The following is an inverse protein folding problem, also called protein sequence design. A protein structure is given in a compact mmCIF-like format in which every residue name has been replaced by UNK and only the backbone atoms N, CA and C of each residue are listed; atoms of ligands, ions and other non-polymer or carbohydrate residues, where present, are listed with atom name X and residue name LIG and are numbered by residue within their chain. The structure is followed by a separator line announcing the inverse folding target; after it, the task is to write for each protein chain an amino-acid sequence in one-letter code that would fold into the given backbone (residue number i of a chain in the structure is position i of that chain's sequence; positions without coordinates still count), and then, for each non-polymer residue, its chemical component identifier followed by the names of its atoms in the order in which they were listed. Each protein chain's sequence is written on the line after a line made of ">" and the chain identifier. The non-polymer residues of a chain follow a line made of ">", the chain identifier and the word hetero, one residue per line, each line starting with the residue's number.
data_IF_794918590356
#
_entry.id   IF_794918590356
#
_cell.length_a   1.000
_cell.length_b   1.000
_cell.length_c   1.000
_cell.angle_alpha   90.00
_cell.angle_beta   90.00
_cell.angle_gamma   90.00
#
_symmetry.space_group_name_H-M   'P 1'
#
loop_
_entity.id
_entity.type
_entity.pdbx_description
1 polymer ?
#
# COMPACT_ATOMS: atom_id res chain seq x y z
N UNK A 1 -8.91 6.41 13.43
CA UNK A 1 -10.21 5.74 13.57
C UNK A 1 -9.85 4.84 12.04
N UNK A 2 -9.50 3.59 12.75
CA UNK A 2 -9.20 2.21 11.63
C UNK A 2 -10.34 1.98 10.93
N UNK A 3 -10.17 2.38 9.32
CA UNK A 3 -12.06 1.90 8.45
C UNK A 3 -10.85 1.12 7.96
N UNK A 4 -11.77 -0.60 8.30
CA UNK A 4 -11.29 -1.52 7.43
C UNK A 4 -12.52 -1.85 6.68
N UNK A 5 -12.01 -1.69 5.00
CA UNK A 5 -13.11 -1.42 4.24
C UNK A 5 -12.87 -3.15 3.65
N UNK A 6 -13.81 -3.76 3.68
CA UNK A 6 -14.25 -5.28 3.15
C UNK A 6 -14.72 -5.23 2.14
N UNK A 7 -14.44 -6.33 0.81
CA UNK A 7 -15.23 -6.61 -0.05
C UNK A 7 -15.32 -7.60 0.06
N UNK A 8 -16.41 -8.28 0.14
CA UNK A 8 -17.54 -9.20 0.30
C UNK A 8 -18.09 -9.22 -1.31
N UNK A 9 -17.38 -10.82 -1.45
CA UNK A 9 -18.53 -11.68 -1.98
C UNK A 9 -19.15 -12.74 -0.96
N UNK A 10 -20.68 -12.76 -0.48
CA UNK A 10 -21.33 -12.83 0.35
C UNK A 10 -21.19 -12.95 1.75
N UNK A 11 -22.22 -12.26 1.92
CA UNK A 11 -22.89 -12.66 3.60
C UNK A 11 -23.38 -10.94 4.21
N UNK A 12 -23.89 -10.98 4.94
CA UNK A 12 -24.71 -9.63 5.53
C UNK A 12 -23.97 -8.63 6.15
N UNK A 13 -23.83 -7.21 5.11
CA UNK A 13 -23.17 -6.37 5.73
C UNK A 13 -23.49 -5.62 6.78
N UNK A 14 -22.68 -4.78 7.81
CA UNK A 14 -23.37 -4.53 8.37
C UNK A 14 -23.70 -3.34 8.02
N UNK A 15 -25.09 -2.91 8.30
CA UNK A 15 -25.87 -1.40 7.58
C UNK A 15 -24.73 0.16 7.56
N UNK A 16 -23.83 -0.18 6.87
CA UNK A 16 -22.62 1.03 6.23
C UNK A 16 -24.00 2.04 6.14
N UNK A 17 -24.41 3.08 7.04
CA UNK A 17 -25.25 4.13 6.50
C UNK A 17 -24.41 4.46 5.37
N UNK A 18 -25.35 4.59 4.39
CA UNK A 18 -24.93 5.21 3.44
C UNK A 18 -24.72 6.38 3.13
N UNK A 19 -23.94 7.17 3.13
CA UNK A 19 -23.31 8.94 2.70
C UNK A 19 -24.81 9.58 2.17
N UNK A 20 -25.32 10.27 2.86
CA UNK A 20 -26.34 11.32 2.65
C UNK A 20 -26.09 11.57 1.14
N UNK A 21 -26.94 11.87 0.33
CA UNK A 21 -27.32 12.12 -1.05
C UNK A 21 -26.12 13.60 -1.60
N UNK A 22 -25.68 14.28 -0.51
CA UNK A 22 -25.26 15.67 -0.03
C UNK A 22 -23.49 15.44 0.05
N UNK A 23 -23.35 13.74 0.67
CA UNK A 23 -21.67 13.70 0.89
C UNK A 23 -20.81 13.80 0.09
N UNK A 24 -19.48 14.48 0.26
CA UNK A 24 -18.77 14.78 -1.19
C UNK A 24 -18.00 13.55 -1.37
N UNK A 25 -17.98 13.37 -2.66
CA UNK A 25 -17.15 12.38 -3.02
C UNK A 25 -15.47 12.39 -2.81
N UNK A 26 -15.42 11.51 -2.59
CA UNK A 26 -13.70 11.29 -1.77
C UNK A 26 -12.95 10.48 -3.16
N UNK A 27 -11.99 11.10 -3.28
CA UNK A 27 -11.31 10.40 -4.68
C UNK A 27 -10.31 9.83 -3.94
N UNK A 28 -9.54 8.27 -4.26
CA UNK A 28 -8.38 8.00 -3.52
C UNK A 28 -7.66 7.46 -5.07
N UNK A 29 -6.29 7.95 -5.04
CA UNK A 29 -5.44 7.64 -5.92
C UNK A 29 -4.75 6.61 -5.95
N UNK A 30 -5.26 5.53 -7.04
CA UNK A 30 -5.19 4.47 -6.78
C UNK A 30 -4.02 4.13 -7.11
N UNK A 31 -2.81 2.83 -6.29
CA UNK A 31 -1.28 2.62 -6.63
C UNK A 31 -0.96 4.13 -6.36
N UNK A 32 -0.96 5.05 -5.30
CA UNK A 32 -0.56 6.28 -5.10
C UNK A 32 -0.49 7.14 -6.81
N UNK A 33 -1.50 6.71 -7.93
CA UNK A 33 -1.47 7.60 -8.77
C UNK A 33 -0.83 6.75 -10.02
N UNK A 34 -1.32 5.31 -10.55
CA UNK A 34 -1.27 4.67 -11.67
C UNK A 34 -0.99 5.21 -12.95
N UNK A 35 -1.88 6.34 -13.02
CA UNK A 35 -2.24 7.18 -14.75
C UNK A 35 -1.46 7.89 -14.72
N UNK A 36 -0.54 8.87 -13.44
CA UNK A 36 -0.05 10.12 -13.86
C UNK A 36 1.44 9.87 -13.37
N UNK A 37 1.90 8.50 -13.01
CA UNK A 37 3.45 8.15 -12.14
C UNK A 37 3.04 6.51 -12.59
N UNK A 38 4.32 6.35 -11.85
CA UNK A 38 5.03 5.04 -12.27
C UNK A 38 4.21 4.17 -10.94
N UNK A 39 3.11 3.25 -10.65
CA UNK A 39 2.24 2.77 -9.69
C UNK A 39 3.15 2.38 -8.54
N UNK A 40 2.57 2.42 -7.51
CA UNK A 40 3.25 2.38 -6.15
C UNK A 40 4.54 2.87 -5.52
N UNK A 41 5.02 3.70 -6.53
CA UNK A 41 6.10 4.68 -5.97
C UNK A 41 6.27 5.64 -5.37
N UNK A 42 7.54 6.33 -4.60
CA UNK A 42 7.51 7.14 -4.31
C UNK A 42 6.83 8.89 -4.96
N UNK A 43 7.58 8.71 -6.25
CA UNK A 43 7.11 10.17 -7.23
C UNK A 43 5.42 9.87 -7.34
N UNK A 44 5.05 8.27 -7.88
CA UNK A 44 3.24 8.78 -7.41
C UNK A 44 2.52 9.50 -6.72
N UNK A 45 3.52 9.32 -5.24
CA UNK A 45 2.59 9.60 -3.91
C UNK A 45 2.47 10.83 -4.25
N UNK A 46 4.12 11.36 -4.36
CA UNK A 46 4.12 12.95 -4.27
C UNK A 46 3.38 13.40 -5.73
N UNK A 47 3.59 13.26 -6.92
CA UNK A 47 2.47 13.40 -7.56
C UNK A 47 0.85 13.46 -7.13
N UNK A 48 0.40 12.58 -6.57
CA UNK A 48 -1.29 12.62 -5.90
C UNK A 48 -1.21 13.55 -4.71
N UNK A 49 0.07 13.89 -4.05
CA UNK A 49 0.01 14.97 -3.18
C UNK A 49 -0.26 16.37 -3.74
N UNK A 50 0.71 16.38 -4.44
CA UNK A 50 0.70 17.66 -5.68
C UNK A 50 -0.82 18.04 -6.46
N UNK A 51 -1.47 16.96 -6.80
CA UNK A 51 -2.83 17.14 -7.29
C UNK A 51 -3.79 17.19 -6.39
N UNK A 52 -3.74 17.68 -4.83
CA UNK A 52 -4.24 17.50 -3.81
C UNK A 52 -5.53 16.47 -3.52
N UNK A 53 -5.33 14.64 -4.11
CA UNK A 53 -5.54 13.74 -3.57
C UNK A 53 -5.93 13.77 -1.98
N UNK A 54 -6.86 13.38 -1.28
CA UNK A 54 -7.19 13.43 -0.10
C UNK A 54 -6.59 11.89 0.57
N UNK A 55 -6.39 10.95 0.27
CA UNK A 55 -6.35 9.51 -0.18
C UNK A 55 -5.45 8.77 -1.10
N UNK A 56 -4.09 7.93 -0.76
CA UNK A 56 -3.49 7.49 -1.84
C UNK A 56 -3.81 6.00 -1.31
N UNK A 57 -3.76 5.27 -2.05
CA UNK A 57 -3.92 4.11 -1.94
C UNK A 57 -2.75 2.53 -2.53
N UNK A 58 -1.92 1.91 -1.70
CA UNK A 58 -0.61 1.25 -1.91
C UNK A 58 -0.92 0.10 -1.48
N UNK A 59 -0.10 -0.45 -2.78
CA UNK A 59 0.07 -2.13 -1.90
C UNK A 59 1.35 -2.56 -1.20
N UNK A 60 0.73 -3.48 0.09
CA UNK A 60 1.94 -3.61 0.67
C UNK A 60 2.09 -5.38 0.70
N UNK A 61 3.63 -5.60 0.53
CA UNK A 61 4.07 -6.99 0.45
C UNK A 61 5.31 -7.53 1.30
N UNK A 62 5.91 -8.40 1.89
CA UNK A 62 6.94 -8.79 2.34
C UNK A 62 7.68 -9.32 1.62
N UNK A 63 8.69 -9.32 1.41
CA UNK A 63 10.46 -10.19 1.13
C UNK A 63 10.48 -10.87 1.98
N UNK A 64 11.78 -11.76 1.73
CA UNK A 64 11.91 -13.02 2.45
C UNK A 64 13.06 -12.41 3.83
N UNK A 65 13.46 -11.60 3.76
CA UNK A 65 14.39 -11.09 4.72
C UNK A 65 13.47 -10.27 5.59
N UNK A 66 11.99 -10.47 5.89
CA UNK A 66 11.17 -9.77 6.37
C UNK A 66 10.82 -7.75 6.22
N UNK A 67 11.79 -7.31 5.09
CA UNK A 67 11.47 -5.97 4.54
C UNK A 67 10.09 -6.10 3.71
N UNK A 68 9.09 -4.40 3.87
CA UNK A 68 8.11 -4.29 4.14
C UNK A 68 7.86 -3.59 2.11
N UNK A 69 7.45 -4.13 1.50
CA UNK A 69 8.03 -3.37 0.04
C UNK A 69 6.61 -2.67 -0.60
N UNK A 70 6.80 -1.89 -1.08
CA UNK A 70 5.19 -1.27 -2.02
C UNK A 70 5.22 -1.79 -3.35
N UNK A 71 4.41 -2.79 -3.70
CA UNK A 71 4.45 -3.55 -5.01
C UNK A 71 2.81 -3.88 -4.99
N UNK A 72 2.32 -4.45 -6.32
CA UNK A 72 1.08 -4.53 -6.61
C UNK A 72 1.09 -6.24 -6.75
N UNK A 73 1.45 -6.79 -7.41
CA UNK A 73 2.10 -7.94 -8.01
C UNK A 73 2.96 -8.88 -7.22
N UNK A 74 2.70 -10.53 -7.54
CA UNK A 74 3.65 -11.07 -6.30
C UNK A 74 4.75 -11.23 -7.00
N UNK A 75 5.18 -10.97 -7.94
CA UNK A 75 6.11 -10.93 -9.45
C UNK A 75 6.66 -9.48 -9.78
N UNK A 76 7.96 -9.68 -9.73
CA UNK A 76 8.70 -8.14 -10.17
C UNK A 76 8.45 -7.83 -11.75
N UNK A 77 8.04 -9.55 -12.71
CA UNK A 77 8.28 -8.85 -14.08
C UNK A 77 7.45 -8.23 -15.06
N UNK A 78 6.27 -8.19 -14.25
CA UNK A 78 5.79 -6.57 -14.96
C UNK A 78 6.07 -5.32 -15.01
N UNK A 79 6.84 -5.32 -13.91
CA UNK A 79 7.20 -3.51 -13.70
C UNK A 79 8.49 -3.15 -14.05
N UNK A 80 9.49 -4.51 -13.81
CA UNK A 80 11.12 -4.09 -13.88
C UNK A 80 11.63 -5.20 -15.33
N UNK A 81 11.18 -6.37 -15.35
CA UNK A 81 11.74 -6.85 -16.03
C UNK A 81 12.21 -8.53 -15.89
N UNK A 82 12.51 -8.34 -14.52
CA UNK A 82 13.07 -9.43 -13.52
C UNK A 82 11.82 -10.31 -13.34
N UNK A 83 11.76 -11.51 -13.59
CA UNK A 83 11.57 -12.71 -13.15
C UNK A 83 11.62 -13.27 -12.14
N UNK A 84 11.30 -12.75 -11.19
CA UNK A 84 11.15 -13.03 -9.26
C UNK A 84 10.22 -12.57 -8.46
N UNK A 85 9.76 -13.58 -7.53
CA UNK A 85 8.67 -13.54 -6.89
C UNK A 85 9.02 -12.50 -5.67
N UNK A 86 8.09 -11.81 -5.11
CA UNK A 86 8.63 -11.15 -3.70
C UNK A 86 9.05 -11.55 -2.68
N UNK A 87 8.80 -13.21 -2.45
CA UNK A 87 8.96 -14.18 -1.18
C UNK A 87 10.44 -14.76 -1.52
N UNK A 88 10.54 -14.67 -2.76
CA UNK A 88 12.15 -15.00 -2.91
C UNK A 88 12.83 -13.72 -2.97
N UNK A 89 13.14 -12.63 -2.65
CA UNK A 89 13.91 -11.68 -2.84
C UNK A 89 14.27 -11.20 -1.71
N UNK A 90 15.24 -10.10 -1.33
CA UNK A 90 15.91 -10.11 -0.26
C UNK A 90 15.76 -8.02 -0.36
N UNK A 91 15.83 -7.42 0.59
CA UNK A 91 16.00 -5.35 0.63
C UNK A 91 17.29 -5.35 -0.41
N UNK A 92 18.25 -6.16 -0.56
CA UNK A 92 19.47 -5.67 -1.27
C UNK A 92 19.15 -5.65 -3.04
N UNK A 93 18.06 -6.68 -3.06
CA UNK A 93 17.68 -6.28 -4.73
C UNK A 93 16.57 -5.11 -5.35
N UNK A 94 16.31 -5.06 -3.94
CA UNK A 94 15.48 -3.35 -4.61
C UNK A 94 16.40 -2.35 -5.28
N UNK A 95 17.77 -2.56 -5.13
CA UNK A 95 18.67 -1.63 -5.64
C UNK A 95 18.84 -1.55 -7.02
N UNK A 96 18.58 -2.60 -7.69
CA UNK A 96 18.64 -2.92 -9.01
C UNK A 96 17.17 -3.30 -10.04
N UNK A 97 15.92 -3.12 -9.33
CA UNK A 97 14.81 -3.18 -9.86
C UNK A 97 14.42 -1.88 -10.05
N UNK A 98 14.56 -1.15 -11.41
CA UNK A 98 14.05 0.06 -11.32
C UNK A 98 12.37 -0.27 -12.13
N UNK A 99 11.40 0.31 -11.73
CA UNK A 99 9.91 0.51 -12.29
C UNK A 99 9.57 1.93 -13.08
N UNK A 100 10.49 2.69 -13.12
CA UNK A 100 10.31 4.30 -13.71
C UNK A 100 10.06 4.80 -15.27
N UNK A 101 11.15 3.80 -15.88
CA UNK A 101 11.75 3.68 -17.17
C UNK A 101 10.76 3.10 -18.21
N UNK A 102 10.12 2.41 -17.61
CA UNK A 102 9.06 1.27 -18.30
C UNK A 102 7.57 2.45 -18.07
N UNK A 103 7.51 3.45 -17.48
CA UNK A 103 6.25 4.25 -17.32
C UNK A 103 6.61 5.59 -18.45
N UNK A 104 7.54 6.11 -17.82
CA UNK A 104 8.32 7.05 -18.99
C UNK A 104 9.59 7.18 -18.92
N UNK A 105 10.69 7.99 -19.87
CA UNK A 105 12.09 8.61 -19.65
C UNK A 105 12.23 9.55 -18.63
N UNK A 106 11.17 10.21 -17.78
CA UNK A 106 11.02 10.88 -17.04
C UNK A 106 11.37 11.00 -15.82
N UNK A 107 10.89 9.17 -15.66
CA UNK A 107 10.93 8.31 -14.00
C UNK A 107 11.93 7.67 -13.96
N UNK A 108 13.04 7.84 -15.02
CA UNK A 108 14.34 6.61 -15.16
C UNK A 108 15.28 7.11 -13.64
N UNK A 109 15.41 5.41 -13.17
CA UNK A 109 15.73 5.06 -11.79
C UNK A 109 15.05 5.34 -10.44
N UNK A 110 13.64 5.50 -10.96
CA UNK A 110 12.79 5.39 -9.95
C UNK A 110 12.72 3.63 -9.68
N UNK A 111 12.77 3.09 -8.31
CA UNK A 111 12.98 1.82 -7.54
C UNK A 111 11.47 1.64 -7.56
N UNK A 112 11.35 0.52 -6.49
CA UNK A 112 10.29 -0.06 -5.65
C UNK A 112 10.59 0.34 -4.28
N UNK A 113 9.62 1.09 -3.95
CA UNK A 113 10.27 1.63 -2.13
C UNK A 113 9.59 0.68 -1.39
N UNK A 114 10.10 0.83 0.01
CA UNK A 114 10.12 0.56 1.02
C UNK A 114 8.36 0.87 1.57
N UNK A 115 7.68 0.25 2.62
CA UNK A 115 6.87 0.97 3.22
C UNK A 115 7.61 2.21 3.99
N UNK A 116 8.73 2.14 4.32
CA UNK A 116 9.28 2.92 5.52
C UNK A 116 9.40 4.27 4.51
N UNK A 117 9.77 4.46 3.42
CA UNK A 117 10.01 5.38 2.81
C UNK A 117 8.10 5.78 1.83
N UNK A 118 7.65 5.25 1.73
CA UNK A 118 5.93 5.86 1.94
C UNK A 118 5.63 6.62 2.94
N UNK A 119 5.75 5.62 4.51
CA UNK A 119 5.37 6.73 5.43
C UNK A 119 6.42 8.02 5.75
N UNK A 120 7.32 8.27 5.62
CA UNK A 120 8.08 9.20 5.46
C UNK A 120 7.82 10.10 4.34
N UNK A 121 7.03 10.00 3.28
CA UNK A 121 6.59 10.87 2.35
C UNK A 121 5.36 11.52 2.50
N UNK A 122 4.49 10.49 3.30
CA UNK A 122 3.12 10.62 3.30
C UNK A 122 2.70 11.28 4.45
N UNK A 123 3.54 11.32 5.66
CA UNK A 123 2.83 11.76 7.00
C UNK A 123 3.01 13.31 6.69
N UNK A 124 1.64 13.54 7.33
CA UNK A 124 1.11 14.83 8.00
C UNK A 124 0.93 15.14 6.32
N UNK A 125 0.59 14.55 5.47
CA UNK A 125 0.59 15.27 3.95
C UNK A 125 -0.52 14.83 2.93
N UNK A 126 -1.09 12.99 3.40
CA UNK A 126 -1.68 12.45 2.63
C UNK A 126 -2.69 11.64 3.26
N UNK A 127 -2.99 10.89 3.51
CA UNK A 127 -3.97 9.48 4.27
C UNK A 127 -3.29 8.49 3.62
N UNK A 128 -3.02 7.45 4.07
CA UNK A 128 -2.64 5.87 2.91
C UNK A 128 -3.98 5.02 3.46
N UNK A 129 -4.36 4.25 2.39
CA UNK A 129 -4.88 3.43 2.27
C UNK A 129 -3.95 2.28 2.24
N UNK A 130 -3.67 1.42 2.35
CA UNK A 130 -2.78 0.22 2.87
C UNK A 130 -3.04 -0.94 2.42
N UNK A 131 -3.42 -1.63 0.88
CA UNK A 131 -3.86 -2.87 0.91
C UNK A 131 -2.57 -3.96 1.60
N UNK A 132 -3.12 -4.71 2.64
CA UNK A 132 -1.98 -5.69 2.92
C UNK A 132 -2.17 -6.75 1.76
N UNK A 133 -1.43 -7.18 1.19
CA UNK A 133 -0.92 -8.92 -0.17
C UNK A 133 -0.92 -9.84 0.75
N UNK A 134 -1.46 -11.17 0.22
CA UNK A 134 -1.57 -12.41 1.21
C UNK A 134 -1.13 -13.57 0.18
N UNK A 135 -0.25 -14.17 0.41
CA UNK A 135 0.46 -14.88 -0.88
C UNK A 135 0.85 -16.19 0.31
N UNK A 136 0.50 -16.73 1.35
CA UNK A 136 0.98 -17.14 2.13
C UNK A 136 2.37 -17.41 2.81
N UNK A 137 2.87 -16.45 2.48
CA UNK A 137 4.59 -16.36 2.57
C UNK A 137 5.32 -16.22 3.86
N UNK A 138 3.84 -15.10 4.13
CA UNK A 138 4.69 -13.91 4.71
C UNK A 138 4.60 -14.19 6.58
N UNK A 139 5.61 -13.72 7.09
CA UNK A 139 6.11 -13.88 8.56
C UNK A 139 5.73 -12.49 9.40
N UNK A 140 4.88 -12.82 10.17
CA UNK A 140 4.23 -11.80 10.95
C UNK A 140 4.19 -9.74 10.18
N UNK A 141 3.14 -10.35 8.75
CA UNK A 141 3.13 -8.93 8.28
C UNK A 141 2.41 -8.32 8.51
N UNK A 142 1.52 -8.42 9.45
CA UNK A 142 0.50 -7.49 10.28
C UNK A 142 1.19 -6.52 11.30
N UNK A 143 2.03 -7.56 12.33
CA UNK A 143 2.68 -6.87 13.45
C UNK A 143 4.32 -6.18 12.43
N UNK A 144 4.64 -6.15 11.59
CA UNK A 144 5.71 -5.95 10.97
C UNK A 144 5.07 -4.13 10.61
N UNK A 145 4.13 -4.29 9.86
CA UNK A 145 3.25 -3.25 9.35
C UNK A 145 2.84 -2.14 10.89
N UNK A 146 2.09 -3.02 11.68
CA UNK A 146 1.63 -2.17 13.10
C UNK A 146 2.51 -1.59 13.27
N UNK A 147 3.67 -2.28 13.62
CA UNK A 147 5.13 -1.67 14.09
C UNK A 147 5.74 -0.35 13.18
N UNK A 148 5.43 -0.21 11.96
CA UNK A 148 6.23 0.90 11.19
C UNK A 148 4.93 1.72 11.72
N UNK A 149 3.88 1.76 11.24
CA UNK A 149 3.21 3.04 11.53
C UNK A 149 3.16 3.56 12.69
N UNK A 150 3.73 2.28 14.07
CA UNK A 150 3.62 3.35 15.24
C UNK A 150 4.55 4.54 15.25
N UNK A 151 5.81 3.86 14.70
CA UNK A 151 6.90 4.34 14.43
C UNK A 151 7.37 5.75 14.08
N UNK A 152 6.70 5.70 12.88
CA UNK A 152 6.29 6.77 12.19
C UNK A 152 5.00 7.65 12.39
N UNK A 153 4.19 7.33 13.73
CA UNK A 153 3.28 8.04 14.51
C UNK A 153 2.26 8.04 13.42
N UNK A 154 1.34 7.24 12.63
CA UNK A 154 0.72 7.23 11.63
C UNK A 154 -0.38 6.22 11.87
N UNK A 155 -0.70 5.51 12.76
CA UNK A 155 -1.90 4.81 13.28
C UNK A 155 -3.13 5.06 12.75
N UNK A 156 -3.37 6.32 13.23
CA UNK A 156 -5.08 7.11 12.90
C UNK A 156 -4.45 7.86 11.77
N UNK A 157 -3.77 8.19 10.99
CA UNK A 157 -3.40 8.53 9.54
C UNK A 157 -3.49 7.48 8.73
N UNK A 158 -3.76 6.17 8.60
CA UNK A 158 -3.74 5.23 7.72
C UNK A 158 -5.63 4.12 7.81
N UNK A 159 -5.63 4.11 6.66
CA UNK A 159 -6.42 3.20 6.84
C UNK A 159 -6.06 1.71 5.84
N UNK A 160 -6.41 0.51 6.43
CA UNK A 160 -5.87 -0.77 6.31
C UNK A 160 -6.90 -1.90 5.60
N UNK A 161 -6.40 -2.02 4.43
CA UNK A 161 -7.64 -3.34 3.53
C UNK A 161 -6.37 -4.27 3.23
N UNK A 162 -7.45 -5.50 3.01
CA UNK A 162 -7.16 -6.31 2.52
C UNK A 162 -8.42 -7.51 1.63
N UNK A 163 -7.81 -8.16 0.90
CA UNK A 163 -8.57 -9.43 0.34
C UNK A 163 -9.03 -10.62 0.92
N UNK A 164 -7.74 -10.75 2.06
CA UNK A 164 -7.79 -11.94 3.30
C UNK A 164 -8.19 -11.42 4.53
N UNK A 165 -9.25 -12.10 4.92
CA UNK A 165 -10.33 -11.44 6.11
C UNK A 165 -9.37 -11.93 7.10
N UNK A 166 -8.38 -12.90 7.51
CA UNK A 166 -7.79 -13.03 8.77
C UNK A 166 -7.01 -12.16 8.88
N UNK A 167 -5.93 -11.55 7.84
CA UNK A 167 -5.09 -10.35 8.34
C UNK A 167 -5.94 -9.35 8.75
N UNK A 168 -7.12 -8.76 8.09
CA UNK A 168 -8.02 -7.69 8.74
C UNK A 168 -8.78 -8.30 10.35
N UNK A 169 -8.72 -9.02 10.77
CA UNK A 169 -8.84 -9.83 11.89
C UNK A 169 -8.20 -9.64 13.11
N UNK A 170 -6.91 -10.15 12.28
CA UNK A 170 -5.75 -9.99 13.41
C UNK A 170 -5.16 -8.46 13.09
N UNK A 171 -5.11 -7.42 12.51
CA UNK A 171 -5.31 -6.68 12.37
C UNK A 171 -5.52 -5.68 13.55
N UNK A 172 -7.27 -5.64 13.40
CA UNK A 172 -8.07 -5.25 14.03
C UNK A 172 -8.25 -5.93 16.09
N UNK A 173 -7.57 -6.96 16.16
CA UNK A 173 -6.98 -7.74 17.31
C UNK A 173 -5.68 -7.23 17.70
N UNK A 174 -4.93 -6.90 17.30
CA UNK A 174 -3.79 -5.72 17.54
C UNK A 174 -4.04 -4.68 17.85
N UNK A 175 -4.91 -4.12 16.76
CA UNK A 175 -4.89 -2.36 16.72
C UNK A 175 -6.55 -2.41 16.66
N UNK A 176 -7.50 -2.42 17.77
CA UNK A 176 -8.73 -2.38 17.88
C UNK A 176 -9.20 -0.97 17.94
N UNK A 177 -8.93 0.43 17.91
CA UNK A 177 -8.97 1.43 17.81
C UNK A 177 -9.89 1.69 15.96
#
# INVERSE_FOLDING_TARGET
>A
MLLCLYFLTYGVLPQVQAAGKDAPVIVVAHRAGAKVAPENTVAALEQAIRDGAPIAEIDVQQLSDGTLIVMHDSNFKRTTGEDICVWDAEADALKTLEVGSGFSAAYRGEQIPTLEEMLACARGRITLMIELKYTGQEDALEESVLTLLQDYDMVDECIIGSMNKGILQKMKELEPG
#
